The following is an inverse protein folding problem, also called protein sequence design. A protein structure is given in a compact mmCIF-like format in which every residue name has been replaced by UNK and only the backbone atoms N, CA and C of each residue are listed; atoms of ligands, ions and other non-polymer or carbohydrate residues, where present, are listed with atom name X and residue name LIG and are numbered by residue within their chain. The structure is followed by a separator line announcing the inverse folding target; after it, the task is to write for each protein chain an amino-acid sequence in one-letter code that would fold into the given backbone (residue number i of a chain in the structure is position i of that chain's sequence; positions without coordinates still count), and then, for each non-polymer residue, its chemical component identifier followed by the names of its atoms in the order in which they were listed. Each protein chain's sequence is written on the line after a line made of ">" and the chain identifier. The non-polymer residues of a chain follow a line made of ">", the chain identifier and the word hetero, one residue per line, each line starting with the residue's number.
data_IF_505910750168
#
_entry.id   IF_505910750168
#
_cell.length_a   1.000
_cell.length_b   1.000
_cell.length_c   1.000
_cell.angle_alpha   90.00
_cell.angle_beta   90.00
_cell.angle_gamma   90.00
#
_symmetry.space_group_name_H-M   'P 1'
#
loop_
_entity.id
_entity.type
_entity.pdbx_description
1 polymer ?
#
# COMPACT_ATOMS: atom_id res chain seq x y z
N UNK A 1 26.60 2.11 47.22
CA UNK A 1 27.80 2.34 46.18
C UNK A 1 27.45 0.77 45.17
N UNK A 2 26.24 0.30 44.56
CA UNK A 2 26.53 -0.59 42.95
C UNK A 2 25.90 0.34 42.51
N UNK A 3 26.43 0.46 41.01
CA UNK A 3 25.69 0.47 39.66
C UNK A 3 24.57 -0.59 39.67
N UNK A 4 23.49 -0.23 39.01
CA UNK A 4 22.58 -1.40 37.83
C UNK A 4 23.24 -1.00 36.97
N UNK A 5 23.78 -2.00 36.20
CA UNK A 5 23.97 -2.29 34.31
C UNK A 5 22.18 -2.53 34.24
N UNK A 6 21.56 -1.78 33.13
CA UNK A 6 20.66 -1.96 32.95
C UNK A 6 21.14 -2.41 31.82
N UNK A 7 20.91 -4.55 31.56
CA UNK A 7 21.67 -4.75 30.23
C UNK A 7 20.38 -4.06 29.07
N UNK A 8 21.26 -3.69 27.93
CA UNK A 8 20.91 -3.39 26.76
C UNK A 8 20.54 -4.81 26.13
N UNK A 9 19.07 -4.51 26.51
CA UNK A 9 18.16 -5.53 25.77
C UNK A 9 18.48 -5.55 24.29
N UNK A 10 18.67 -6.04 23.38
CA UNK A 10 18.80 -6.04 21.94
C UNK A 10 17.51 -5.95 21.19
N UNK A 11 16.85 -4.79 21.05
CA UNK A 11 16.11 -4.69 20.30
C UNK A 11 15.91 -5.49 18.85
N UNK A 12 15.42 -6.91 18.28
CA UNK A 12 15.52 -7.59 17.02
C UNK A 12 15.73 -6.83 15.97
N UNK A 13 16.61 -7.09 15.23
CA UNK A 13 16.36 -6.59 13.80
C UNK A 13 14.87 -6.53 12.97
N UNK A 14 14.10 -6.98 13.47
CA UNK A 14 12.62 -7.00 12.80
C UNK A 14 12.21 -5.68 13.29
N UNK A 15 12.37 -5.15 14.59
CA UNK A 15 11.68 -3.95 15.55
C UNK A 15 12.58 -3.28 14.22
N UNK A 16 13.76 -2.83 14.10
CA UNK A 16 14.56 -2.42 13.30
C UNK A 16 13.81 -2.08 11.54
N UNK A 17 13.61 -3.08 11.42
CA UNK A 17 13.58 -3.08 9.86
C UNK A 17 11.82 -2.80 9.20
N UNK A 18 10.63 -2.61 10.48
CA UNK A 18 9.55 -2.80 10.40
C UNK A 18 9.26 -0.60 10.40
N UNK A 19 10.54 -0.16 11.25
CA UNK A 19 10.22 1.43 11.24
C UNK A 19 10.67 2.46 9.88
N UNK A 20 11.02 1.32 8.89
CA UNK A 20 11.44 1.55 7.55
C UNK A 20 10.19 2.64 6.57
N UNK A 21 9.23 1.90 6.64
CA UNK A 21 8.54 1.61 5.40
C UNK A 21 7.23 3.00 5.85
N UNK A 22 6.75 3.32 7.14
CA UNK A 22 6.70 4.82 7.09
C UNK A 22 7.69 6.22 6.88
N UNK A 23 9.10 5.90 7.38
CA UNK A 23 10.00 6.93 7.09
C UNK A 23 10.02 7.06 5.27
N UNK A 24 9.69 6.16 4.21
CA UNK A 24 9.97 6.29 3.16
C UNK A 24 8.84 6.60 2.54
N UNK A 25 7.54 6.81 3.20
CA UNK A 25 6.52 7.67 2.87
C UNK A 25 6.19 9.35 3.23
N UNK A 26 6.80 9.30 4.22
CA UNK A 26 7.28 10.50 5.07
C UNK A 26 8.25 11.43 4.01
N UNK A 27 9.35 10.80 3.72
CA UNK A 27 10.19 11.21 3.00
C UNK A 27 9.45 11.49 0.98
N UNK A 28 8.53 11.22 0.88
CA UNK A 28 7.61 11.06 -0.17
C UNK A 28 6.73 12.03 0.45
N UNK A 29 6.44 12.69 1.19
CA UNK A 29 5.52 14.28 1.29
C UNK A 29 4.23 13.39 2.24
N UNK A 30 4.51 12.05 2.79
CA UNK A 30 3.41 11.66 3.11
C UNK A 30 2.48 12.66 4.63
N UNK A 31 1.64 12.65 4.28
CA UNK A 31 0.90 13.66 5.24
C UNK A 31 -0.08 13.09 7.01
N UNK A 32 0.08 13.16 7.61
CA UNK A 32 -0.75 12.84 8.95
C UNK A 32 -2.22 13.06 8.95
N UNK A 33 -3.16 12.52 8.80
CA UNK A 33 -4.73 13.12 8.87
C UNK A 33 -4.90 12.18 10.55
N UNK A 34 -4.58 13.29 11.69
CA UNK A 34 -4.91 13.01 13.29
C UNK A 34 -6.27 12.44 13.04
N UNK A 35 -6.11 10.77 13.58
CA UNK A 35 -7.60 10.31 14.36
C UNK A 35 -6.98 9.62 15.69
N UNK A 36 -7.86 9.65 16.98
CA UNK A 36 -7.82 9.88 17.76
C UNK A 36 -7.23 7.90 17.81
N UNK A 37 -6.34 7.67 18.94
CA UNK A 37 -5.30 6.30 18.99
C UNK A 37 -6.76 5.39 19.06
N UNK A 38 -7.59 5.62 19.77
CA UNK A 38 -8.49 4.74 20.25
C UNK A 38 -9.62 4.39 19.15
N UNK A 39 -9.68 5.41 18.54
CA UNK A 39 -10.31 5.13 17.12
C UNK A 39 -9.34 4.54 16.08
N UNK A 40 -8.21 4.59 15.92
CA UNK A 40 -7.76 3.97 15.02
C UNK A 40 -8.03 2.49 15.11
N UNK A 41 -7.56 1.96 16.54
CA UNK A 41 -7.30 0.64 16.96
C UNK A 41 -8.89 -0.22 16.69
N UNK A 42 -9.92 0.97 16.97
CA UNK A 42 -11.51 -0.24 16.31
C UNK A 42 -11.58 -0.52 15.09
N UNK A 43 -11.40 0.68 14.13
CA UNK A 43 -11.06 0.62 12.71
C UNK A 43 -10.24 -0.61 12.42
N UNK A 44 -8.61 -0.71 12.64
CA UNK A 44 -8.09 -1.59 12.28
C UNK A 44 -9.06 -3.34 13.03
N UNK A 45 -9.48 -3.43 13.77
CA UNK A 45 -10.39 -4.09 14.43
C UNK A 45 -11.66 -4.81 13.50
N UNK A 46 -12.15 -3.45 13.26
CA UNK A 46 -13.71 -3.38 11.88
C UNK A 46 -12.95 -4.12 11.06
N UNK A 47 -11.73 -3.33 10.34
CA UNK A 47 -11.19 -4.46 8.81
C UNK A 47 -10.59 -5.33 8.77
N UNK A 48 -10.24 -5.76 10.09
CA UNK A 48 -9.39 -7.03 10.05
C UNK A 48 -10.28 -8.00 10.03
N UNK A 49 -12.07 -7.72 10.86
CA UNK A 49 -13.06 -8.70 10.65
C UNK A 49 -13.83 -8.59 9.36
N UNK A 50 -13.69 -7.65 8.37
CA UNK A 50 -14.20 -7.64 7.48
C UNK A 50 -12.93 -8.61 6.43
N UNK A 51 -12.03 -8.47 6.44
CA UNK A 51 -11.06 -8.69 5.30
C UNK A 51 -9.71 -9.37 5.58
N UNK A 52 -9.97 -9.88 7.08
CA UNK A 52 -9.04 -10.85 7.79
C UNK A 52 -7.92 -10.16 7.79
N UNK A 53 -6.95 -10.78 8.49
CA UNK A 53 -5.26 -10.22 8.80
C UNK A 53 -4.70 -9.56 7.48
N UNK A 54 -3.97 -8.83 8.26
CA UNK A 54 -3.40 -7.66 6.94
C UNK A 54 -1.52 -7.59 7.89
N UNK A 55 -0.70 -7.50 6.77
CA UNK A 55 0.54 -7.80 7.14
C UNK A 55 0.54 -6.86 7.95
N UNK A 56 1.87 -6.91 8.96
CA UNK A 56 2.33 -5.77 9.41
C UNK A 56 2.68 -4.45 9.70
N UNK A 57 3.38 -4.29 8.53
CA UNK A 57 3.66 -3.25 7.84
C UNK A 57 2.89 -2.09 7.40
N UNK A 58 2.13 -2.80 6.72
CA UNK A 58 0.43 -2.08 6.13
C UNK A 58 -0.55 -1.21 7.74
N UNK A 59 -0.11 -2.29 8.75
CA UNK A 59 -0.42 -2.02 10.21
C UNK A 59 -0.39 -0.84 10.74
N UNK A 60 1.15 -0.55 10.74
CA UNK A 60 2.15 0.24 11.06
C UNK A 60 1.72 1.64 9.76
N UNK A 61 1.49 1.49 8.82
CA UNK A 61 0.76 3.17 8.20
C UNK A 61 0.12 3.51 8.25
N UNK A 62 -1.51 2.22 8.86
CA UNK A 62 -2.48 2.84 9.04
C UNK A 62 -2.55 3.33 10.46
N UNK A 63 -1.62 2.97 11.66
CA UNK A 63 -1.63 3.47 12.65
C UNK A 63 -0.86 4.40 12.78
N UNK A 64 -0.34 4.78 11.98
CA UNK A 64 0.76 6.19 12.25
C UNK A 64 -0.26 6.90 11.56
N UNK A 65 -1.01 6.93 10.55
CA UNK A 65 -1.43 7.72 9.68
C UNK A 65 -2.86 8.26 9.92
N UNK A 66 -3.57 6.94 10.32
CA UNK A 66 -4.87 7.21 10.62
C UNK A 66 -5.91 7.18 9.25
N UNK A 67 -5.73 8.75 9.16
CA UNK A 67 -6.13 9.21 7.90
C UNK A 67 -6.16 8.84 6.24
N UNK A 68 -6.71 9.49 5.34
CA UNK A 68 -5.90 9.61 3.72
C UNK A 68 -4.41 9.76 3.90
N UNK A 69 -3.73 9.21 3.17
CA UNK A 69 -2.16 9.85 3.27
C UNK A 69 -2.11 9.76 1.86
N UNK A 70 -1.94 11.41 1.51
CA UNK A 70 -1.96 12.02 0.62
C UNK A 70 -0.24 12.12 0.31
N UNK A 71 0.58 11.52 -1.05
CA UNK A 71 1.93 12.08 -1.07
C UNK A 71 2.20 13.24 -1.63
N UNK A 72 3.36 13.99 -1.66
CA UNK A 72 3.75 15.50 -2.25
C UNK A 72 3.77 15.21 -3.67
N UNK A 73 3.10 16.05 -4.13
CA UNK A 73 3.58 16.43 -5.80
C UNK A 73 2.57 16.12 -7.11
N UNK A 74 1.66 14.89 -7.07
CA UNK A 74 1.12 14.04 -7.86
C UNK A 74 1.70 13.53 -8.76
N UNK A 75 3.13 13.12 -8.51
CA UNK A 75 4.38 12.57 -9.36
C UNK A 75 5.04 11.64 -8.38
N UNK A 76 4.34 11.26 -7.68
CA UNK A 76 4.73 10.12 -7.12
C UNK A 76 4.12 8.74 -7.87
N UNK A 77 5.35 8.04 -8.25
CA UNK A 77 4.99 6.67 -9.33
C UNK A 77 5.93 5.56 -8.95
N UNK A 78 5.58 4.35 -9.35
CA UNK A 78 6.27 3.16 -9.59
C UNK A 78 6.50 2.79 -11.03
N UNK A 79 7.63 1.86 -10.96
CA UNK A 79 7.73 0.92 -11.99
C UNK A 79 7.33 -0.44 -11.77
N UNK A 80 6.66 -1.13 -11.73
CA UNK A 80 6.58 -2.41 -11.68
C UNK A 80 6.86 -3.51 -12.58
N UNK A 81 7.14 -4.65 -11.90
CA UNK A 81 8.01 -5.10 -12.85
C UNK A 81 7.17 -5.60 -14.37
N UNK A 82 5.48 -5.74 -14.38
CA UNK A 82 5.15 -5.76 -15.43
C UNK A 82 4.13 -4.60 -15.49
N UNK A 83 4.62 -3.04 -16.45
CA UNK A 83 3.80 -1.68 -15.85
C UNK A 83 2.65 -2.32 -16.52
N UNK A 84 1.71 -1.60 -15.89
CA UNK A 84 0.05 -1.71 -16.41
C UNK A 84 -0.10 -0.83 -17.73
N UNK A 85 -1.15 -1.35 -18.27
CA UNK A 85 -2.13 -0.54 -19.42
C UNK A 85 -1.76 1.28 -19.13
N UNK A 86 -1.78 1.73 -18.26
CA UNK A 86 -2.10 2.99 -18.12
C UNK A 86 -0.68 3.47 -17.86
N UNK A 87 0.50 2.79 -17.77
CA UNK A 87 1.65 3.15 -17.24
C UNK A 87 2.74 4.14 -18.56
N UNK A 88 3.24 5.32 -18.10
CA UNK A 88 3.68 6.83 -18.75
C UNK A 88 4.94 6.47 -18.76
N UNK A 89 5.78 6.18 -20.10
CA UNK A 89 6.98 5.88 -19.68
C UNK A 89 7.62 4.61 -18.97
N UNK A 90 7.02 3.74 -18.36
CA UNK A 90 6.93 2.49 -18.17
C UNK A 90 6.70 2.48 -16.66
N UNK A 91 6.28 4.02 -16.20
CA UNK A 91 5.90 3.70 -14.46
C UNK A 91 4.50 4.05 -14.46
N UNK A 92 3.66 3.41 -13.59
CA UNK A 92 2.42 3.55 -13.05
C UNK A 92 2.07 5.08 -12.14
N UNK A 93 1.39 5.96 -11.50
CA UNK A 93 1.04 6.42 -11.08
C UNK A 93 0.00 6.03 -9.55
N UNK A 94 0.66 6.91 -8.75
CA UNK A 94 -0.75 6.89 -7.44
C UNK A 94 -0.77 7.99 -7.07
N UNK A 95 -2.40 7.92 -6.56
CA UNK A 95 -2.69 9.30 -6.50
C UNK A 95 -3.38 9.63 -5.04
N UNK A 96 -3.66 8.41 -4.32
CA UNK A 96 -3.22 8.63 -2.96
C UNK A 96 -3.92 7.05 -1.96
N UNK A 97 -3.16 6.82 -1.34
CA UNK A 97 -3.66 5.84 -0.36
C UNK A 97 -4.78 5.96 0.90
N UNK A 98 -5.54 4.75 0.78
CA UNK A 98 -7.01 4.95 1.54
C UNK A 98 -6.49 4.66 2.54
N UNK A 99 -6.89 5.82 3.46
CA UNK A 99 -6.43 5.62 5.45
C UNK A 99 -7.58 4.79 5.74
N UNK A 100 -7.80 4.73 7.16
CA UNK A 100 -9.18 4.08 8.40
C UNK A 100 -10.38 5.08 8.34
N UNK A 101 -9.99 6.60 7.71
CA UNK A 101 -10.98 7.72 7.68
C UNK A 101 -10.88 8.42 6.48
N UNK A 102 -11.39 9.23 5.54
CA UNK A 102 -11.28 10.09 4.82
C UNK A 102 -12.18 11.68 4.92
N UNK A 103 -10.88 12.83 4.58
CA UNK A 103 -11.36 13.75 4.57
C UNK A 103 -12.07 14.17 2.87
N UNK A 104 -12.27 13.34 2.25
CA UNK A 104 -12.31 13.35 1.07
C UNK A 104 -13.28 12.49 0.28
N UNK A 105 -14.32 11.36 1.46
CA UNK A 105 -14.78 10.84 1.20
C UNK A 105 -14.82 9.58 0.41
N UNK A 106 -13.26 8.15 0.41
CA UNK A 106 -13.42 7.82 0.16
C UNK A 106 -11.71 6.76 1.31
N UNK A 107 -12.41 6.74 2.55
CA UNK A 107 -11.30 5.74 3.01
C UNK A 107 -11.29 4.17 2.95
N UNK A 108 -10.72 3.41 2.83
CA UNK A 108 -10.31 2.03 2.88
C UNK A 108 -12.18 1.37 3.08
N UNK A 109 -12.52 1.39 4.13
CA UNK A 109 -14.03 1.23 4.32
C UNK A 109 -14.90 1.64 3.35
N UNK A 110 -15.04 3.18 2.95
CA UNK A 110 -15.99 3.08 1.47
C UNK A 110 -15.35 2.65 -0.17
N UNK A 111 -13.90 2.22 0.20
CA UNK A 111 -13.36 1.48 -1.27
C UNK A 111 -13.82 0.16 -0.98
N UNK A 112 -13.74 -0.47 -0.20
CA UNK A 112 -14.01 -2.12 0.02
C UNK A 112 -15.60 -2.09 -0.58
N UNK A 113 -16.59 -0.86 0.34
CA UNK A 113 -18.09 -0.76 0.04
C UNK A 113 -18.35 -0.93 -1.55
N UNK A 114 -17.71 0.31 -2.57
CA UNK A 114 -17.79 0.22 -3.38
C UNK A 114 -17.35 -0.65 -4.82
N UNK A 115 -16.72 -1.31 -4.34
CA UNK A 115 -16.17 -2.06 -5.31
C UNK A 115 -16.41 -3.93 -4.58
N UNK A 116 -17.44 -3.73 -3.75
CA UNK A 116 -17.93 -5.29 -3.16
C UNK A 116 -18.15 -6.05 -4.48
N UNK A 117 -18.22 -7.14 -4.85
CA UNK A 117 -18.07 -8.51 -5.29
C UNK A 117 -17.42 -7.94 -6.86
N UNK A 118 -16.73 -6.62 -7.11
CA UNK A 118 -15.90 -6.16 -8.26
C UNK A 118 -14.34 -7.04 -8.32
N UNK A 119 -13.92 -6.07 -7.17
CA UNK A 119 -12.39 -6.57 -6.66
C UNK A 119 -12.40 -8.06 -6.50
N UNK A 120 -11.28 -9.19 -6.84
CA UNK A 120 -11.12 -10.59 -6.65
C UNK A 120 -10.95 -10.68 -5.11
N UNK A 121 -12.11 -11.70 -4.33
CA UNK A 121 -11.62 -12.16 -3.04
C UNK A 121 -10.96 -12.07 -2.46
N UNK A 122 -10.41 -11.59 -1.27
CA UNK A 122 -8.63 -11.66 -0.59
C UNK A 122 -7.73 -10.32 -1.37
N UNK A 123 -8.34 -9.59 -1.91
CA UNK A 123 -7.40 -8.59 -2.18
C UNK A 123 -8.31 -7.11 -1.57
N UNK A 124 -7.87 -6.33 -0.88
CA UNK A 124 -7.98 -4.66 -0.22
C UNK A 124 -7.67 -3.90 -0.93
N UNK A 125 -8.48 -2.79 -1.75
CA UNK A 125 -8.84 -1.53 -2.16
C UNK A 125 -7.63 -0.78 -1.32
N UNK A 126 -6.22 -0.06 -1.14
CA UNK A 126 -5.46 0.31 -0.49
C UNK A 126 -5.29 1.64 -1.17
N UNK A 127 -5.67 2.27 -2.17
CA UNK A 127 -4.61 3.57 -2.90
C UNK A 127 -5.62 3.56 -4.35
N UNK A 128 -5.87 5.12 -4.39
CA UNK A 128 -6.25 5.43 -5.84
C UNK A 128 -5.29 5.14 -7.41
N UNK A 129 -5.65 5.38 -8.33
CA UNK A 129 -4.12 5.11 -9.13
C UNK A 129 -5.29 5.23 -10.15
N UNK A 130 -4.33 6.37 -11.60
CA UNK A 130 -4.54 6.36 -12.93
C UNK A 130 -6.11 5.98 -13.41
N UNK A 131 -7.08 6.76 -13.75
CA UNK A 131 -8.52 6.34 -14.46
C UNK A 131 -9.14 5.47 -13.69
N UNK A 132 -9.03 5.85 -12.26
CA UNK A 132 -10.30 4.95 -11.58
C UNK A 132 -10.14 3.72 -11.26
N UNK A 133 -8.51 3.08 -11.20
CA UNK A 133 -8.22 2.14 -10.92
C UNK A 133 -7.79 2.24 -9.47
N UNK A 134 -7.44 0.56 -9.01
CA UNK A 134 -6.95 0.80 -7.58
C UNK A 134 -5.63 -0.19 -7.35
N UNK A 135 -5.34 0.21 -6.33
CA UNK A 135 -3.88 -0.23 -6.14
C UNK A 135 -4.55 -1.10 -4.98
N UNK A 136 -4.36 -2.42 -4.97
CA UNK A 136 -4.93 -3.37 -4.03
C UNK A 136 -3.95 -4.44 -3.06
N UNK A 137 -3.92 -4.25 -2.38
CA UNK A 137 -3.63 -5.28 -0.61
C UNK A 137 -3.64 -6.62 -0.73
N UNK A 138 -2.96 -7.69 -1.03
CA UNK A 138 -3.47 -9.38 -0.51
C UNK A 138 -3.40 -9.46 0.56
N UNK A 139 -4.86 -9.92 1.36
CA UNK A 139 -5.21 -10.26 2.63
C UNK A 139 -4.99 -11.75 2.46
N UNK A 140 -5.67 -12.19 4.38
CA UNK A 140 -5.29 -13.46 4.53
C UNK A 140 -6.47 -13.84 4.16
N UNK A 141 -8.08 -13.35 3.60
CA UNK A 141 -8.85 -13.51 3.76
C UNK A 141 -9.59 -14.36 2.10
N UNK A 142 -8.64 -15.53 2.02
CA UNK A 142 -9.06 -16.25 0.61
C UNK A 142 -10.45 -16.06 -0.54
N UNK A 143 -10.50 -16.70 -0.99
CA UNK A 143 -11.73 -17.00 -1.57
C UNK A 143 -12.06 -18.29 -1.04
N UNK A 144 -13.35 -18.65 -0.46
CA UNK A 144 -13.87 -19.91 0.34
C UNK A 144 -12.59 -20.72 1.69
N UNK A 145 -12.16 -19.33 2.27
CA UNK A 145 -11.58 -19.52 3.52
C UNK A 145 -10.20 -20.34 3.41
N UNK A 146 -9.64 -20.25 2.35
CA UNK A 146 -7.56 -20.95 2.17
C UNK A 146 -7.16 -20.17 2.93
N UNK A 147 -5.92 -20.25 3.18
CA UNK A 147 -4.82 -19.84 3.68
C UNK A 147 -4.25 -19.39 2.16
N UNK A 148 -3.58 -18.28 2.54
CA UNK A 148 -3.01 -17.78 1.08
C UNK A 148 -1.32 -17.35 1.47
N UNK A 149 -0.85 -17.78 1.01
CA UNK A 149 0.72 -17.89 0.82
C UNK A 149 0.99 -16.46 0.34
N UNK A 150 0.60 -15.29 -0.14
CA UNK A 150 1.12 -14.50 -0.90
C UNK A 150 1.03 -13.22 -0.19
N UNK A 151 -0.02 -13.10 1.20
CA UNK A 151 -0.36 -12.22 1.67
C UNK A 151 0.71 -10.72 1.87
N UNK A 152 0.22 -9.72 1.64
CA UNK A 152 1.08 -8.56 1.75
C UNK A 152 1.22 -8.12 0.61
N UNK A 153 0.77 -9.33 -1.03
CA UNK A 153 1.50 -8.73 -2.32
C UNK A 153 0.72 -7.82 -2.35
N UNK A 154 1.15 -6.83 -3.51
CA UNK A 154 0.36 -5.90 -4.11
C UNK A 154 -0.04 -6.50 -5.25
N UNK A 155 -1.44 -5.65 -6.01
CA UNK A 155 -1.73 -5.45 -7.09
C UNK A 155 -2.42 -4.41 -7.86
N UNK A 156 -1.97 -4.16 -8.98
CA UNK A 156 -3.13 -3.04 -9.94
C UNK A 156 -4.21 -3.52 -10.56
N UNK A 157 -5.62 -3.15 -9.62
CA UNK A 157 -6.75 -3.29 -10.37
C UNK A 157 -7.58 -2.32 -11.31
N UNK A 158 -7.42 -2.97 -12.91
CA UNK A 158 -8.15 -2.60 -13.60
C UNK A 158 -9.34 -2.76 -13.59
N UNK A 159 -10.13 -1.87 -13.25
CA UNK A 159 -11.54 -2.00 -13.36
C UNK A 159 -12.38 -1.84 -14.76
N UNK A 160 -11.66 -1.07 -15.76
CA UNK A 160 -12.17 -2.12 -17.46
C UNK A 160 -11.85 -2.90 -17.79
N UNK A 161 -10.95 -3.79 -17.24
CA UNK A 161 -10.61 -5.17 -16.92
C UNK A 161 -11.28 -6.36 -16.39
N UNK A 162 -12.08 -5.89 -15.24
CA UNK A 162 -12.44 -6.46 -14.20
C UNK A 162 -13.58 -7.48 -15.08
N UNK A 163 -14.22 -7.23 -16.32
CA UNK A 163 -15.07 -8.93 -17.10
C UNK A 163 -14.08 -9.10 -18.06
N UNK A 164 -13.09 -9.11 -18.47
CA UNK A 164 -11.86 -9.78 -18.68
C UNK A 164 -12.24 -11.34 -18.30
N UNK A 165 -11.93 -12.19 -18.87
CA UNK A 165 -11.54 -13.89 -18.39
C UNK A 165 -10.40 -14.41 -18.80
N UNK A 166 -8.98 -14.61 -17.95
CA UNK A 166 -8.29 -15.23 -18.54
C UNK A 166 -8.64 -16.36 -19.07
N UNK A 167 -7.81 -17.38 -20.55
CA UNK A 167 -7.81 -18.82 -20.83
C UNK A 167 -7.82 -19.68 -19.58
N UNK A 168 -7.95 -19.09 -18.36
CA UNK A 168 -8.00 -20.35 -17.01
C UNK A 168 -8.90 -19.84 -16.23
N UNK A 169 -10.14 -18.97 -16.53
CA UNK A 169 -11.66 -18.68 -15.12
C UNK A 169 -11.56 -18.19 -14.34
N UNK A 170 -9.97 -17.08 -14.04
CA UNK A 170 -9.98 -16.69 -12.67
C UNK A 170 -10.08 -14.96 -13.07
N UNK A 171 -10.91 -14.47 -12.39
CA UNK A 171 -11.39 -13.14 -12.70
C UNK A 171 -9.61 -12.24 -12.61
N UNK A 172 -10.23 -11.29 -13.83
CA UNK A 172 -8.78 -10.57 -13.95
C UNK A 172 -9.28 -8.74 -13.85
N UNK A 173 -7.88 -8.08 -13.93
CA UNK A 173 -8.02 -6.74 -13.73
C UNK A 173 -6.55 -6.65 -12.94
N UNK A 174 -6.17 -7.46 -12.15
CA UNK A 174 -5.06 -7.25 -10.94
C UNK A 174 -3.99 -8.10 -11.65
N UNK A 175 -2.75 -6.98 -12.02
CA UNK A 175 -1.51 -6.73 -12.83
C UNK A 175 -0.89 -6.88 -11.19
N UNK A 176 0.29 -8.07 -11.08
CA UNK A 176 1.05 -7.93 -9.89
C UNK A 176 1.79 -6.90 -10.03
N UNK A 177 2.31 -6.14 -8.88
CA UNK A 177 3.24 -5.32 -8.70
C UNK A 177 4.31 -5.28 -7.75
N UNK A 178 4.11 -5.77 -7.15
CA UNK A 178 5.02 -5.85 -5.93
C UNK A 178 4.70 -7.55 -4.97
N UNK A 179 5.48 -8.59 -4.22
CA UNK A 179 5.69 -9.24 -3.35
C UNK A 179 5.00 -9.24 -1.42
N UNK A 180 5.66 -7.92 -1.51
CA UNK A 180 4.79 -7.65 0.03
C UNK A 180 4.81 -5.92 -0.17
N UNK A 181 3.98 -5.23 1.21
CA UNK A 181 3.66 -4.07 0.86
C UNK A 181 4.89 -3.24 0.97
N UNK A 182 5.50 -3.20 1.82
CA UNK A 182 7.65 -2.82 2.19
C UNK A 182 7.94 -2.76 0.56
N UNK A 183 7.85 -4.18 -0.05
CA UNK A 183 8.47 -4.06 -1.27
C UNK A 183 7.94 -2.83 -2.15
N UNK A 184 6.43 -3.01 -2.42
CA UNK A 184 5.95 -1.63 -3.18
C UNK A 184 6.45 -0.28 -3.12
N UNK A 185 6.75 -0.27 -1.53
CA UNK A 185 6.55 1.01 -0.72
C UNK A 185 8.39 1.36 -1.27
N UNK A 186 9.06 0.90 -1.18
CA UNK A 186 10.36 0.59 -1.79
C UNK A 186 10.25 1.06 -3.19
N UNK A 187 9.77 0.68 -4.31
CA UNK A 187 8.98 1.20 -5.74
C UNK A 187 9.05 2.82 -6.21
N UNK A 188 8.02 3.19 -4.29
CA UNK A 188 7.90 4.73 -5.04
C UNK A 188 8.75 5.52 -4.98
N UNK A 189 9.01 6.19 -5.92
CA UNK A 189 9.69 7.23 -6.39
C UNK A 189 8.95 8.67 -6.84
N UNK A 190 9.66 9.98 -6.70
CA UNK A 190 8.87 11.01 -7.41
C UNK A 190 9.87 11.23 -8.94
N UNK A 191 8.94 12.00 -9.88
CA UNK A 191 8.55 11.43 -11.14
C UNK A 191 10.12 12.58 -11.15
N UNK A 192 10.74 12.54 -12.38
CA UNK A 192 11.66 13.62 -12.90
C UNK A 192 13.07 13.54 -12.21
N UNK A 193 12.79 13.43 -10.47
CA UNK A 193 13.81 13.42 -9.58
C UNK A 193 15.48 12.12 -9.54
N UNK A 194 14.87 10.92 -10.58
CA UNK A 194 15.66 10.03 -10.90
C UNK A 194 16.37 9.84 -12.14
N UNK A 195 16.18 11.14 -12.72
CA UNK A 195 16.37 11.16 -14.19
C UNK A 195 17.46 12.18 -15.15
N UNK A 196 18.10 13.16 -13.47
CA UNK A 196 19.46 13.98 -13.41
C UNK A 196 20.45 12.65 -13.43
N UNK A 197 20.86 12.30 -14.55
CA UNK A 197 22.10 11.93 -15.01
C UNK A 197 23.40 13.42 -14.91
N UNK A 198 23.95 12.81 -13.59
CA UNK A 198 25.71 12.96 -13.18
C UNK A 198 25.99 14.47 -14.12
N UNK A 199 26.44 15.35 -13.96
CA UNK A 199 26.24 16.52 -14.73
C UNK A 199 28.05 16.45 -15.63
N UNK A 200 27.17 16.12 -16.93
CA UNK A 200 28.56 16.29 -17.97
C UNK A 200 29.68 16.76 -17.18
N UNK A 201 30.81 16.39 -17.37
CA UNK A 201 32.19 17.09 -17.34
C UNK A 201 32.28 18.29 -18.13
N UNK A 202 32.26 19.50 -18.14
CA UNK A 202 32.38 20.64 -19.05
C UNK A 202 34.12 20.37 -19.22
N UNK A 203 34.67 20.40 -20.70
CA UNK A 203 35.51 20.26 -21.23
C UNK A 203 36.21 22.20 -20.99
#
# INVERSE_FOLDING_TARGET
>A
MWPAVMEDVPMSEDVHRMTEVWRRLDALGATITPVPPQRVRQLIDELTSLVGPMPDDYLEVLERYGGDIELDDDDVEFVAAMPSAWAVGGADGIERMHGLTSSYGRSVFEAVAAYEGRIPPGWLPIGDAAGGNQLCLRTARGARGREVDDIGAIGFWDHEAERAVDAGGRARGLTPVATSFRAFVDLLRVAGRDGMGAPEPRD
#
